data_IF_626515463228
#
_entry.id   IF_626515463228
#
_cell.length_a   1.000
_cell.length_b   1.000
_cell.length_c   1.000
_cell.angle_alpha   90.00
_cell.angle_beta   90.00
_cell.angle_gamma   90.00
#
_symmetry.space_group_name_H-M   'P 1'
#
loop_
_entity.id
_entity.type
_entity.pdbx_description
1 polymer ?
#
# COMPACT_ATOMS: atom_id res chain seq x y z
N UNK A 1 12.10 25.91 13.83
CA UNK A 1 10.81 26.29 13.75
C UNK A 1 9.77 26.11 14.74
N UNK A 2 8.38 25.94 15.50
CA UNK A 2 7.97 24.91 15.96
C UNK A 2 7.13 24.46 14.93
N UNK A 3 6.23 23.47 15.02
CA UNK A 3 5.32 22.35 13.93
C UNK A 3 4.03 23.08 14.30
N UNK A 4 3.87 23.56 15.50
CA UNK A 4 2.59 24.13 15.73
C UNK A 4 2.27 25.73 14.88
N UNK A 5 2.85 26.23 14.28
CA UNK A 5 2.82 26.93 12.87
C UNK A 5 1.96 26.96 12.36
N UNK A 6 0.84 27.23 11.57
CA UNK A 6 -0.19 26.90 10.53
C UNK A 6 0.40 27.08 9.21
N UNK A 7 1.42 27.96 9.21
CA UNK A 7 2.71 27.89 7.96
C UNK A 7 3.54 26.11 7.84
N UNK A 8 3.75 26.02 8.64
CA UNK A 8 4.68 24.91 8.66
C UNK A 8 4.03 23.76 8.61
N UNK A 9 2.97 23.34 9.43
CA UNK A 9 1.57 22.40 9.15
C UNK A 9 1.22 22.61 7.32
N UNK A 10 1.18 23.53 6.80
CA UNK A 10 0.29 23.78 5.52
C UNK A 10 1.40 23.54 4.65
N UNK A 11 2.94 23.44 4.90
CA UNK A 11 3.96 23.14 3.92
C UNK A 11 4.12 21.90 4.08
N UNK A 12 4.19 20.83 5.24
CA UNK A 12 4.26 19.42 5.63
C UNK A 12 3.29 18.99 5.15
N UNK A 13 2.31 19.37 5.13
CA UNK A 13 0.68 18.92 4.31
C UNK A 13 0.84 19.05 2.97
N UNK A 14 0.82 19.89 2.01
CA UNK A 14 1.47 19.74 1.13
C UNK A 14 2.42 18.92 0.08
N UNK A 15 3.61 18.84 0.74
CA UNK A 15 4.95 17.94 0.95
C UNK A 15 4.17 16.70 0.94
N UNK A 16 3.56 16.32 2.15
CA UNK A 16 2.74 15.31 2.08
C UNK A 16 1.69 14.96 0.57
N UNK A 17 1.03 15.67 0.21
CA UNK A 17 0.09 15.58 -0.73
C UNK A 17 0.46 15.23 -2.19
N UNK A 18 1.89 15.94 -2.18
CA UNK A 18 2.65 15.67 -3.70
C UNK A 18 3.67 14.40 -3.38
N UNK A 19 3.78 14.31 -2.29
CA UNK A 19 4.30 12.61 -2.51
C UNK A 19 3.25 11.52 -1.98
N UNK A 20 2.45 11.71 -2.07
CA UNK A 20 1.25 10.99 -1.98
C UNK A 20 1.61 9.99 -0.45
N UNK A 21 2.17 11.04 0.55
CA UNK A 21 2.43 9.91 1.60
C UNK A 21 3.97 9.18 1.30
N UNK A 22 4.51 8.71 0.64
CA UNK A 22 5.20 7.75 -0.09
C UNK A 22 7.07 8.71 0.79
N UNK A 23 7.35 7.95 1.57
CA UNK A 23 8.64 8.65 2.03
C UNK A 23 9.87 8.16 1.21
N UNK A 24 9.53 7.62 0.38
CA UNK A 24 10.88 7.34 -0.79
C UNK A 24 10.91 8.02 -2.31
N UNK A 25 9.70 9.01 -2.03
CA UNK A 25 9.56 10.09 -3.26
C UNK A 25 10.17 11.23 -2.77
N UNK A 26 10.46 11.94 -3.97
CA UNK A 26 10.67 13.54 -3.76
C UNK A 26 10.04 14.53 -4.70
N UNK A 27 10.06 15.46 -4.43
CA UNK A 27 9.77 16.77 -4.82
C UNK A 27 10.77 17.71 -4.45
N UNK A 28 10.30 18.95 -5.08
CA UNK A 28 11.47 19.93 -5.37
C UNK A 28 10.70 20.94 -4.16
N UNK A 29 12.05 21.26 -3.54
CA UNK A 29 11.34 22.47 -2.83
C UNK A 29 10.32 23.57 -3.10
N UNK A 30 10.66 24.49 -4.22
CA UNK A 30 10.33 25.33 -5.04
C UNK A 30 8.86 25.09 -5.58
N UNK A 31 8.28 23.52 -5.88
CA UNK A 31 7.12 23.16 -6.37
C UNK A 31 6.16 23.04 -5.20
N UNK A 32 6.61 22.81 -3.50
CA UNK A 32 5.99 22.61 -2.66
C UNK A 32 5.37 24.11 -2.18
N UNK A 33 6.71 24.99 -2.21
CA UNK A 33 6.75 26.61 -2.23
C UNK A 33 5.50 27.53 -3.31
N UNK A 34 5.71 27.14 -4.11
CA UNK A 34 5.38 27.57 -4.91
C UNK A 34 3.47 27.20 -5.04
N UNK A 35 3.27 25.87 -4.98
CA UNK A 35 1.81 25.33 -4.55
C UNK A 35 1.30 26.25 -3.13
N UNK A 36 1.40 27.10 -2.40
CA UNK A 36 1.40 27.44 -1.05
C UNK A 36 1.58 28.98 -1.58
N UNK A 37 2.28 29.40 -3.05
CA UNK A 37 2.03 30.91 -3.00
C UNK A 37 3.50 31.92 -1.95
N UNK A 38 4.25 30.84 -2.00
CA UNK A 38 5.31 31.07 -0.59
C UNK A 38 6.68 31.84 -1.76
N UNK A 39 7.36 32.33 -2.08
CA UNK A 39 8.51 32.71 -2.14
C UNK A 39 9.59 31.89 -2.31
N UNK A 40 10.99 31.79 -3.31
CA UNK A 40 11.64 31.07 -3.48
C UNK A 40 12.46 30.69 -2.10
N UNK A 41 13.21 31.78 -1.59
CA UNK A 41 13.56 32.00 -0.35
C UNK A 41 12.94 31.34 1.12
N UNK A 42 11.82 32.04 0.98
CA UNK A 42 10.58 31.40 2.16
C UNK A 42 10.64 29.85 2.06
N UNK A 43 10.05 29.22 1.30
CA UNK A 43 9.67 27.90 0.66
C UNK A 43 11.88 26.94 1.01
N UNK A 44 12.41 27.80 0.95
CA UNK A 44 13.87 27.03 0.98
C UNK A 44 14.38 27.06 2.74
N UNK A 45 13.38 28.34 3.81
CA UNK A 45 13.82 28.11 4.63
C UNK A 45 12.88 27.33 5.62
N UNK A 46 11.66 27.29 4.89
CA UNK A 46 10.57 26.41 5.76
C UNK A 46 11.03 25.07 5.38
N UNK A 47 11.67 24.22 4.22
CA UNK A 47 12.13 23.00 3.92
C UNK A 47 13.23 22.64 5.12
N UNK A 48 14.11 23.34 5.15
CA UNK A 48 15.34 23.40 5.98
C UNK A 48 14.82 23.33 7.59
N UNK A 49 13.93 24.28 7.97
CA UNK A 49 13.33 24.12 9.50
C UNK A 49 12.88 23.12 9.78
N UNK A 50 11.79 22.27 8.76
CA UNK A 50 11.33 20.97 8.66
C UNK A 50 12.38 19.83 8.58
N UNK A 51 13.51 20.16 7.92
CA UNK A 51 14.58 18.73 7.62
C UNK A 51 15.06 18.72 9.34
N UNK A 52 15.53 20.03 9.93
CA UNK A 52 16.37 20.06 11.17
C UNK A 52 15.42 19.72 12.04
N UNK A 53 13.82 19.89 12.33
CA UNK A 53 13.23 19.16 12.86
C UNK A 53 12.86 17.58 13.00
N UNK A 54 13.55 17.24 11.55
CA UNK A 54 13.51 15.84 11.11
C UNK A 54 12.17 15.22 10.93
N UNK A 55 11.58 16.17 10.36
CA UNK A 55 10.01 15.66 9.57
C UNK A 55 9.66 15.99 8.19
N UNK A 56 10.87 16.64 7.40
CA UNK A 56 11.76 16.20 6.10
C UNK A 56 13.06 15.48 5.83
N UNK A 57 13.24 15.70 4.73
CA UNK A 57 14.65 15.15 4.72
C UNK A 57 15.07 15.58 3.36
N UNK A 58 16.47 15.55 3.12
CA UNK A 58 16.77 16.20 1.88
C UNK A 58 17.23 15.18 1.19
N UNK A 59 16.66 15.00 -0.20
CA UNK A 59 16.55 13.72 -1.41
C UNK A 59 17.96 13.91 -2.15
N UNK A 60 17.93 14.81 -2.84
CA UNK A 60 18.93 14.76 -3.16
C UNK A 60 19.77 17.05 -3.10
N UNK A 61 20.77 17.09 -3.47
CA UNK A 61 21.54 18.43 -3.81
C UNK A 61 20.99 19.54 -4.27
N UNK A 62 20.19 19.22 -5.24
CA UNK A 62 19.67 20.12 -5.82
C UNK A 62 18.50 20.61 -5.38
N UNK A 63 17.52 20.78 -4.35
CA UNK A 63 17.00 20.85 -3.52
C UNK A 63 15.56 19.92 -3.03
N UNK A 64 15.63 18.77 -3.45
CA UNK A 64 14.73 18.04 -4.31
C UNK A 64 14.83 16.99 -2.12
N UNK A 65 13.25 17.19 -1.91
CA UNK A 65 12.84 17.06 -0.48
C UNK A 65 11.67 15.65 -0.29
N UNK A 66 11.83 14.93 0.76
CA UNK A 66 11.19 14.29 0.74
C UNK A 66 10.14 14.22 2.49
N UNK A 67 9.38 13.48 2.60
CA UNK A 67 8.52 13.50 3.83
C UNK A 67 9.25 12.64 4.87
N UNK A 68 9.43 12.78 5.96
CA UNK A 68 9.98 11.09 7.01
C UNK A 68 8.89 10.85 7.99
N UNK A 69 9.07 9.70 8.49
CA UNK A 69 7.96 8.80 9.13
C UNK A 69 7.54 9.91 10.56
N UNK A 70 8.23 10.80 10.65
CA UNK A 70 8.06 11.32 11.74
C UNK A 70 7.10 12.55 11.69
N UNK A 71 7.27 12.86 9.97
CA UNK A 71 6.58 14.12 9.34
C UNK A 71 5.11 13.72 9.22
N UNK A 72 4.77 12.51 9.04
CA UNK A 72 3.87 11.80 9.17
C UNK A 72 2.79 11.52 10.14
N UNK A 73 3.78 11.72 11.01
CA UNK A 73 2.75 11.23 12.94
C UNK A 73 2.85 12.96 13.40
N UNK A 74 3.13 14.01 13.07
CA UNK A 74 3.02 15.34 13.64
C UNK A 74 1.95 16.01 12.79
N UNK A 75 1.59 15.55 11.34
CA UNK A 75 0.72 15.65 10.52
C UNK A 75 -0.74 15.81 11.26
N UNK A 76 -1.06 14.86 11.84
CA UNK A 76 -1.91 14.14 12.76
C UNK A 76 -3.36 14.77 12.76
N UNK A 77 -3.59 14.42 11.15
CA UNK A 77 -4.85 14.64 10.17
C UNK A 77 -5.63 13.30 10.59
N UNK A 78 -6.73 13.71 11.20
CA UNK A 78 -7.35 12.89 10.88
C UNK A 78 -7.44 11.93 9.61
N UNK A 79 -6.19 11.35 9.59
CA UNK A 79 -6.98 10.13 8.20
C UNK A 79 -8.08 9.20 8.91
N UNK A 80 -8.95 9.27 8.87
CA UNK A 80 -9.83 8.21 9.00
C UNK A 80 -8.73 6.86 8.73
N UNK A 81 -8.73 5.93 10.10
CA UNK A 81 -7.59 5.04 10.04
C UNK A 81 -7.96 4.14 8.96
N UNK A 82 -7.22 4.61 7.77
CA UNK A 82 -6.60 3.09 7.14
C UNK A 82 -5.50 3.08 8.07
N UNK A 83 -5.50 2.01 8.97
CA UNK A 83 -4.77 1.17 9.67
C UNK A 83 -4.02 0.61 8.53
N UNK A 84 -2.27 0.78 8.61
CA UNK A 84 -1.92 -0.72 8.11
C UNK A 84 -1.79 -1.91 8.68
N UNK A 85 -3.37 -2.43 8.30
CA UNK A 85 -3.56 -3.58 7.86
C UNK A 85 -3.80 -2.92 6.13
N UNK A 86 -2.66 -3.09 5.18
CA UNK A 86 -3.44 -2.80 3.93
C UNK A 86 -4.44 -3.84 3.84
N UNK A 87 -5.62 -3.60 3.59
CA UNK A 87 -6.44 -4.32 3.80
C UNK A 87 -6.44 -4.88 2.23
N UNK A 88 -6.09 -5.80 1.95
CA UNK A 88 -5.92 -6.45 0.78
C UNK A 88 -6.90 -6.69 -0.18
N UNK A 89 -7.54 -5.71 -1.44
CA UNK A 89 -9.12 -5.66 -1.57
C UNK A 89 -8.48 -6.13 -2.97
N UNK A 90 -9.62 -6.36 -3.25
CA UNK A 90 -10.24 -7.08 -4.61
C UNK A 90 -10.56 -6.00 -5.36
N UNK A 91 -11.49 -5.59 -4.60
CA UNK A 91 -12.65 -4.27 -5.44
C UNK A 91 -14.07 -5.36 -5.88
N UNK A 92 -15.12 -4.51 -6.20
CA UNK A 92 -16.57 -4.90 -5.92
C UNK A 92 -16.87 -4.96 -7.04
N UNK A 93 -15.85 -3.79 -8.49
CA UNK A 93 -15.74 -4.08 -10.03
C UNK A 93 -16.44 -5.73 -10.32
N UNK A 94 -17.09 -5.84 -11.66
CA UNK A 94 -16.78 -6.93 -12.42
C UNK A 94 -16.25 -7.76 -12.82
N UNK A 95 -14.64 -6.75 -12.92
CA UNK A 95 -13.27 -7.28 -13.47
C UNK A 95 -12.43 -6.32 -13.00
N UNK A 96 -11.39 -6.73 -12.17
CA UNK A 96 -10.46 -6.92 -11.27
C UNK A 96 -9.65 -5.67 -11.93
N UNK A 97 -9.37 -4.46 -11.34
CA UNK A 97 -8.49 -3.14 -10.96
C UNK A 97 -7.05 -3.75 -10.94
N UNK A 98 -6.34 -2.65 -11.76
CA UNK A 98 -4.52 -2.94 -11.31
C UNK A 98 -4.15 -3.21 -10.35
N UNK A 99 -4.65 -2.76 -9.12
CA UNK A 99 -4.47 -2.55 -7.56
C UNK A 99 -4.90 -4.34 -7.42
N UNK A 100 -5.85 -4.52 -7.56
CA UNK A 100 -6.80 -5.84 -6.73
C UNK A 100 -5.60 -6.80 -8.02
N UNK A 101 -5.30 -6.49 -9.35
CA UNK A 101 -4.49 -7.50 -9.72
C UNK A 101 -3.28 -7.53 -9.22
N UNK A 102 -2.61 -6.61 -8.35
CA UNK A 102 -1.35 -6.82 -7.86
C UNK A 102 -1.42 -7.76 -6.41
N UNK A 103 -2.30 -7.15 -5.70
CA UNK A 103 -2.66 -7.79 -4.65
C UNK A 103 -3.14 -9.28 -5.10
N UNK A 104 -3.76 -9.80 -5.87
CA UNK A 104 -3.83 -11.21 -6.03
C UNK A 104 -2.28 -11.53 -6.93
N UNK A 105 -1.56 -11.04 -7.49
CA UNK A 105 -0.31 -11.79 -7.54
C UNK A 105 0.36 -12.16 -5.89
N UNK A 106 0.45 -10.94 -5.37
CA UNK A 106 1.22 -11.07 -3.59
C UNK A 106 0.37 -12.61 -3.20
N UNK A 107 -0.77 -12.44 -2.82
CA UNK A 107 -1.70 -13.49 -2.16
C UNK A 107 -1.12 -15.08 -2.60
N UNK A 108 -1.41 -14.69 -3.99
CA UNK A 108 -1.01 -16.35 -4.90
C UNK A 108 0.62 -16.71 -4.61
N UNK A 109 0.98 -15.85 -4.78
CA UNK A 109 3.03 -15.97 -4.32
C UNK A 109 2.97 -16.74 -2.87
N UNK A 110 2.29 -15.55 -1.87
CA UNK A 110 2.35 -15.88 -0.40
C UNK A 110 1.68 -17.65 -0.01
N UNK A 111 0.65 -17.88 -0.61
CA UNK A 111 -0.07 -19.05 -1.11
C UNK A 111 1.01 -20.53 -1.59
N UNK A 112 1.74 -19.66 -2.41
CA UNK A 112 2.99 -21.38 -2.92
C UNK A 112 3.88 -21.52 -2.23
N UNK A 113 4.05 -19.93 -1.51
CA UNK A 113 5.59 -20.26 -0.44
C UNK A 113 5.44 -20.73 0.58
N UNK A 114 3.89 -20.51 1.43
CA UNK A 114 3.38 -21.61 2.23
C UNK A 114 3.13 -22.97 1.97
N UNK A 115 2.75 -23.38 0.77
CA UNK A 115 2.57 -24.62 0.38
C UNK A 115 3.96 -25.95 0.71
N UNK A 116 5.05 -25.45 0.45
CA UNK A 116 6.25 -25.87 0.33
C UNK A 116 6.34 -26.14 1.98
N UNK A 117 5.98 -25.30 3.23
CA UNK A 117 5.90 -25.46 4.05
C UNK A 117 4.65 -26.61 4.94
N UNK A 118 4.09 -27.07 4.43
CA UNK A 118 2.88 -27.28 4.94
C UNK A 118 2.94 -28.80 4.52
N UNK A 119 2.67 -29.77 5.85
CA UNK A 119 2.72 -31.04 5.48
C UNK A 119 1.64 -31.77 5.20
N UNK A 120 0.73 -31.74 3.43
CA UNK A 120 -0.25 -32.14 3.16
C UNK A 120 -0.26 -33.08 3.09
N UNK A 121 -1.34 -33.93 2.25
CA UNK A 121 -1.31 -34.99 1.69
C UNK A 121 -1.38 -34.88 0.32
N UNK A 122 -0.90 -35.99 -0.84
CA UNK A 122 -1.24 -35.53 -2.16
C UNK A 122 -2.49 -35.12 -3.02
N UNK A 123 -3.82 -35.67 -2.30
CA UNK A 123 -4.82 -35.18 -2.66
C UNK A 123 -5.35 -33.83 -1.91
N UNK A 124 -4.77 -33.58 -1.34
CA UNK A 124 -4.53 -31.91 -1.04
C UNK A 124 -3.79 -30.69 -1.70
N UNK A 125 -2.69 -31.43 -2.01
CA UNK A 125 -1.69 -30.46 -2.66
C UNK A 125 -2.31 -30.30 -3.75
N UNK A 126 -2.89 -31.33 -4.60
CA UNK A 126 -3.40 -31.56 -5.87
C UNK A 126 -4.73 -30.72 -5.55
N UNK A 127 -5.70 -30.31 -4.85
CA UNK A 127 -6.89 -29.64 -4.61
C UNK A 127 -5.67 -28.24 -4.59
N UNK A 128 -5.40 -27.93 -4.07
CA UNK A 128 -4.59 -26.35 -3.99
C UNK A 128 -4.28 -25.90 -5.29
N UNK A 129 -2.96 -27.18 -6.15
CA UNK A 129 -2.50 -26.86 -7.05
C UNK A 129 -3.50 -26.28 -8.32
N UNK A 130 -4.72 -26.80 -8.19
CA UNK A 130 -6.16 -26.73 -9.54
C UNK A 130 -6.17 -25.61 -8.77
N UNK A 131 -6.77 -25.28 -7.37
CA UNK A 131 -7.19 -23.60 -7.56
C UNK A 131 -6.81 -23.06 -7.84
N UNK A 132 -5.40 -22.86 -7.20
CA UNK A 132 -4.24 -21.98 -7.34
C UNK A 132 -4.20 -21.80 -9.91
N UNK A 133 -4.26 -22.70 -9.91
CA UNK A 133 -3.54 -22.75 -11.43
C UNK A 133 -5.14 -22.28 -12.43
N UNK A 134 -6.64 -22.08 -11.49
CA UNK A 134 -7.55 -21.69 -12.14
C UNK A 134 -7.52 -20.07 -11.74
N UNK A 135 -7.22 -19.87 -10.88
CA UNK A 135 -7.14 -18.24 -10.29
C UNK A 135 -6.31 -18.38 -11.66
N UNK A 136 -5.01 -18.17 -11.74
CA UNK A 136 -3.94 -17.70 -12.34
C UNK A 136 -4.24 -17.77 -13.98
N UNK A 137 -5.15 -18.86 -14.93
CA UNK A 137 -5.70 -18.63 -15.47
C UNK A 137 -6.66 -17.53 -16.02
N UNK A 138 -7.13 -17.31 -15.23
CA UNK A 138 -8.72 -16.03 -15.31
C UNK A 138 -7.53 -14.69 -15.08
N UNK A 139 -6.38 -14.85 -14.40
CA UNK A 139 -5.85 -13.45 -14.81
C UNK A 139 -4.97 -13.37 -16.09
N UNK A 140 -4.70 -14.30 -16.90
CA UNK A 140 -4.56 -13.94 -18.43
C UNK A 140 -5.48 -13.72 -19.15
N UNK A 141 -6.58 -13.20 -18.62
CA UNK A 141 -7.70 -12.97 -19.84
C UNK A 141 -7.30 -11.52 -19.58
N UNK A 142 -7.74 -10.29 -20.71
CA UNK A 142 -7.71 -8.67 -20.64
C UNK A 142 -8.83 -8.59 -19.44
N UNK A 143 -9.76 -8.95 -19.40
CA UNK A 143 -10.51 -8.37 -18.15
C UNK A 143 -10.89 -10.02 -17.42
N UNK A 144 -10.40 -10.15 -16.45
CA UNK A 144 -10.15 -10.99 -15.46
C UNK A 144 -11.64 -10.87 -14.39
N UNK A 145 -12.42 -12.17 -14.52
CA UNK A 145 -13.89 -11.86 -14.12
C UNK A 145 -13.68 -11.63 -12.56
N UNK A 146 -13.77 -10.54 -11.49
CA UNK A 146 -13.42 -10.61 -9.97
C UNK A 146 -14.39 -11.68 -9.15
N UNK A 147 -15.43 -12.27 -9.68
CA UNK A 147 -16.32 -12.71 -9.28
C UNK A 147 -15.99 -14.35 -9.26
N UNK A 148 -15.60 -14.99 -10.29
CA UNK A 148 -14.53 -16.37 -10.55
C UNK A 148 -13.79 -16.21 -9.62
N UNK A 149 -12.65 -15.39 -10.12
CA UNK A 149 -11.66 -15.06 -8.89
C UNK A 149 -11.50 -15.34 -7.07
N UNK A 150 -12.69 -14.46 -6.78
CA UNK A 150 -13.50 -14.63 -5.85
C UNK A 150 -14.13 -15.58 -5.12
N UNK A 151 -14.04 -16.07 -6.22
CA UNK A 151 -14.73 -18.46 -5.88
C UNK A 151 -13.61 -19.08 -5.73
N UNK A 152 -12.23 -19.01 -6.69
CA UNK A 152 -11.11 -19.83 -6.20
C UNK A 152 -10.74 -19.94 -4.72
N UNK A 153 -10.85 -17.84 -4.31
CA UNK A 153 -10.24 -17.69 -3.32
C UNK A 153 -10.88 -17.94 -1.37
N UNK A 154 -12.08 -18.38 -2.19
CA UNK A 154 -13.02 -19.16 -0.97
C UNK A 154 -12.96 -20.15 -1.40
N UNK A 155 -12.20 -21.16 -2.07
CA UNK A 155 -12.09 -23.03 -1.68
C UNK A 155 -10.64 -22.96 -1.03
N UNK A 156 -9.34 -21.95 -1.75
CA UNK A 156 -8.31 -21.86 -1.39
C UNK A 156 -8.77 -21.56 0.05
N UNK A 157 -9.78 -20.34 0.64
CA UNK A 157 -9.61 -19.82 1.88
C UNK A 157 -9.75 -20.89 2.68
N UNK A 158 -10.51 -22.13 2.46
CA UNK A 158 -11.70 -23.52 2.84
C UNK A 158 -10.31 -24.22 3.90
N UNK A 159 -9.59 -24.45 2.64
CA UNK A 159 -8.41 -25.38 2.89
C UNK A 159 -7.65 -24.95 3.69
N UNK A 160 -7.20 -23.40 3.82
CA UNK A 160 -5.65 -22.91 4.77
C UNK A 160 -6.70 -22.40 6.24
N UNK A 161 -8.33 -22.38 6.19
CA UNK A 161 -9.02 -22.48 7.40
C UNK A 161 -8.64 -23.29 8.11
N UNK A 162 -8.29 -24.86 7.28
CA UNK A 162 -8.13 -26.16 8.08
C UNK A 162 -7.12 -26.42 8.64
N UNK A 163 -5.96 -26.26 8.11
CA UNK A 163 -4.87 -26.79 7.77
C UNK A 163 -3.16 -25.70 8.31
N UNK A 164 -3.89 -24.40 7.10
CA UNK A 164 -3.03 -23.58 6.98
C UNK A 164 -2.63 -22.50 8.23
N UNK A 165 -1.39 -20.95 7.41
CA UNK A 165 -0.84 -20.64 8.68
C UNK A 165 -2.36 -19.33 8.66
N UNK A 166 -2.40 -18.79 9.93
CA UNK A 166 -3.51 -18.04 10.36
C UNK A 166 -3.84 -16.72 9.31
N UNK A 167 -2.16 -16.08 9.54
CA UNK A 167 -2.26 -14.54 8.67
C UNK A 167 -2.87 -14.91 7.34
N UNK A 168 -2.41 -15.95 6.84
CA UNK A 168 -2.77 -16.52 5.11
C UNK A 168 -3.92 -16.32 5.18
N UNK A 169 -4.86 -17.02 6.13
CA UNK A 169 -5.92 -16.99 6.23
C UNK A 169 -7.02 -15.95 6.40
N UNK A 170 -6.15 -15.05 6.75
CA UNK A 170 -7.01 -13.60 7.51
C UNK A 170 -7.21 -12.60 6.20
N UNK A 171 -5.77 -12.87 5.52
CA UNK A 171 -5.00 -12.12 4.27
C UNK A 171 -6.32 -12.62 2.55
N UNK A 172 -6.83 -13.81 2.80
CA UNK A 172 -7.52 -14.64 1.90
C UNK A 172 -8.82 -14.13 2.08
N UNK A 173 -9.33 -14.03 3.80
CA UNK A 173 -10.53 -13.73 4.09
C UNK A 173 -11.00 -11.91 3.58
N UNK A 174 -9.99 -11.16 3.60
CA UNK A 174 -10.44 -9.89 3.15
C UNK A 174 -10.18 -9.61 1.88
N UNK A 175 -9.13 -10.62 0.71
CA UNK A 175 -9.86 -10.23 0.13
C UNK A 175 -11.24 -11.03 -0.76
N UNK A 176 -11.88 -11.97 0.00
CA UNK A 176 -12.95 -12.10 -0.39
C UNK A 176 -14.30 -11.08 -0.13
N UNK A 177 -13.54 -10.72 1.05
CA UNK A 177 -15.11 -9.81 1.47
C UNK A 177 -15.40 -8.29 1.11
N UNK A 178 -13.87 -7.82 0.51
CA UNK A 178 -13.80 -6.79 -0.54
C UNK A 178 -14.24 -6.90 -2.16
#
# INVERSE_FOLDING_TARGET
MNIDKPEAKAFLFELYTQTNGDINKQVSTDDVGTSLGLEKTESGAMAEDLIIQGYAELKTLSGGIGITLKGLEVLNIKIVPESKTETLTLGIGSVIEDQGEKNLEKIIQDIKDSLSLLKLTYAQQEELVIDIKTIEIQMLSPCPKTKIIREGLRSLHKNFAAFGPKDLSKALNSLIIS
#
